data_IF_082829269020
#
_entry.id   IF_082829269020
#
_cell.length_a   1.000
_cell.length_b   1.000
_cell.length_c   1.000
_cell.angle_alpha   90.00
_cell.angle_beta   90.00
_cell.angle_gamma   90.00
#
_symmetry.space_group_name_H-M   'P 1'
#
loop_
_entity.id
_entity.type
_entity.pdbx_description
1 polymer ?
#
# COMPACT_ATOMS: atom_id res chain seq x y z
N UNK A 1 2.50 7.24 -9.55
CA UNK A 1 3.43 6.11 -9.63
C UNK A 1 2.58 5.30 -8.50
N UNK A 2 2.57 3.37 -9.04
CA UNK A 2 1.84 2.63 -8.36
C UNK A 2 2.62 2.03 -7.57
N UNK A 3 1.60 1.36 -6.55
CA UNK A 3 2.52 0.96 -5.31
C UNK A 3 1.94 -0.11 -4.76
N UNK A 4 2.33 -1.22 -5.01
CA UNK A 4 1.53 -2.31 -4.16
C UNK A 4 1.66 -2.39 -2.49
N UNK A 5 0.31 -2.51 -1.81
CA UNK A 5 -0.03 -2.96 -0.76
C UNK A 5 -0.33 -4.22 -0.15
N UNK A 6 -0.22 -4.67 1.05
CA UNK A 6 -0.67 -5.50 1.40
C UNK A 6 -2.11 -5.57 2.57
N UNK A 7 -3.04 -6.14 2.63
CA UNK A 7 -3.82 -5.85 3.50
C UNK A 7 -4.07 -7.54 4.23
N UNK A 8 -3.56 -7.30 5.04
CA UNK A 8 -3.84 -8.74 5.99
C UNK A 8 -2.67 -9.56 5.68
N UNK A 9 -3.04 -11.30 5.08
CA UNK A 9 -2.10 -11.96 5.01
C UNK A 9 -2.34 -12.11 3.64
N UNK A 10 -2.59 -11.59 2.85
CA UNK A 10 -3.15 -12.41 1.02
C UNK A 10 -4.15 -11.63 0.24
N UNK A 11 -4.34 -10.31 0.63
CA UNK A 11 -4.93 -9.24 -0.28
C UNK A 11 -3.72 -8.33 -0.18
N UNK A 12 -3.89 -7.97 -1.59
CA UNK A 12 -2.61 -6.78 -2.07
C UNK A 12 -3.04 -6.05 -3.15
N UNK A 13 -3.31 -5.14 -3.03
CA UNK A 13 -3.99 -3.82 -3.56
C UNK A 13 -2.79 -3.08 -4.33
N UNK A 14 -2.91 -2.50 -5.39
CA UNK A 14 -2.39 -1.27 -5.76
C UNK A 14 -2.82 -0.04 -5.74
N UNK A 15 -2.28 1.26 -5.92
CA UNK A 15 -2.58 2.38 -6.07
C UNK A 15 -1.61 3.59 -6.23
N UNK A 16 -1.88 4.32 -5.82
CA UNK A 16 -1.52 5.72 -6.18
C UNK A 16 -0.54 5.96 -4.80
N UNK A 17 0.77 6.38 -4.75
CA UNK A 17 1.29 6.25 -3.14
C UNK A 17 0.98 7.59 -2.83
N UNK A 18 0.43 7.70 -1.46
CA UNK A 18 0.35 9.06 -1.03
C UNK A 18 1.53 9.51 -0.03
N UNK A 19 1.85 8.34 1.04
CA UNK A 19 2.90 8.53 1.95
C UNK A 19 3.31 7.21 2.59
N UNK A 20 4.62 7.25 3.46
CA UNK A 20 4.19 6.63 4.09
C UNK A 20 4.18 7.07 6.02
N UNK A 21 3.53 5.87 6.70
CA UNK A 21 2.88 6.18 7.45
C UNK A 21 3.90 5.85 8.99
N UNK A 22 3.59 6.23 10.12
CA UNK A 22 4.80 6.07 11.25
C UNK A 22 4.83 4.54 11.51
N UNK A 23 4.44 3.77 11.52
CA UNK A 23 3.98 2.42 11.65
C UNK A 23 4.56 1.28 11.46
N UNK A 24 5.33 2.40 9.60
CA UNK A 24 5.71 1.08 8.69
C UNK A 24 4.80 1.20 7.71
N UNK A 25 3.77 1.59 7.58
CA UNK A 25 2.72 1.23 6.80
C UNK A 25 2.74 2.20 5.44
N UNK A 26 2.31 1.65 4.76
CA UNK A 26 2.10 2.92 3.21
C UNK A 26 1.00 3.18 3.18
N UNK A 27 0.22 4.53 2.64
CA UNK A 27 -0.71 4.66 2.26
C UNK A 27 -1.17 4.57 1.00
N UNK A 28 -2.12 4.38 0.77
CA UNK A 28 -2.22 4.62 -1.28
C UNK A 28 -3.74 5.05 -1.79
N UNK A 29 -3.87 5.48 -2.47
CA UNK A 29 -5.02 6.00 -3.18
C UNK A 29 -5.29 4.73 -3.92
N UNK A 30 -6.54 4.16 -4.09
CA UNK A 30 -7.52 3.58 -5.33
C UNK A 30 -8.50 4.44 -5.66
N UNK A 31 -8.56 5.03 -6.31
CA UNK A 31 -10.14 6.10 -7.12
C UNK A 31 -10.00 7.05 -5.48
N UNK A 32 -11.33 6.85 -5.36
CA UNK A 32 -12.15 8.27 -3.81
C UNK A 32 -11.33 7.72 -2.68
N UNK A 33 -10.62 6.59 -2.22
CA UNK A 33 -10.46 5.55 -1.38
C UNK A 33 -9.27 5.27 -0.50
N UNK A 34 -8.93 5.65 0.30
CA UNK A 34 -7.38 5.36 0.66
C UNK A 34 -7.64 4.19 1.26
N UNK A 35 -6.28 3.42 1.58
CA UNK A 35 -6.03 2.23 1.95
C UNK A 35 -4.70 2.08 2.38
N UNK A 36 -4.50 2.05 3.88
CA UNK A 36 -2.83 1.53 4.72
C UNK A 36 -2.92 -0.16 4.36
N UNK A 37 -1.69 -0.50 4.25
CA UNK A 37 -1.40 -1.42 4.41
C UNK A 37 0.15 -1.52 4.00
N UNK A 38 0.69 -2.99 4.30
CA UNK A 38 2.29 -3.05 4.11
C UNK A 38 3.04 -2.92 3.02
N UNK A 39 3.92 -2.64 2.56
CA UNK A 39 4.53 -2.26 1.39
C UNK A 39 4.94 -3.34 0.89
N UNK A 40 4.54 -4.39 -0.41
CA UNK A 40 5.18 -5.25 -1.26
C UNK A 40 6.49 -4.84 -1.55
N UNK A 41 7.37 -5.82 -1.37
CA UNK A 41 8.75 -5.21 -1.72
C UNK A 41 8.72 -6.60 -2.38
N UNK A 42 8.91 -6.14 -4.08
CA UNK A 42 9.35 -7.28 -5.00
C UNK A 42 10.66 -7.24 -5.16
N UNK A 43 11.31 -8.12 -4.08
CA UNK A 43 12.12 -8.18 -4.38
C UNK A 43 13.24 -9.72 -4.49
N UNK A 44 14.20 -9.80 -4.84
CA UNK A 44 14.69 -11.02 -4.61
C UNK A 44 15.78 -10.75 -3.89
#
# INVERSE_FOLDING_TARGET
>A
MMTSVTLGSSVTIQGIFVRTLANGKVLVRVGKDMFAGKPVIARS
#
